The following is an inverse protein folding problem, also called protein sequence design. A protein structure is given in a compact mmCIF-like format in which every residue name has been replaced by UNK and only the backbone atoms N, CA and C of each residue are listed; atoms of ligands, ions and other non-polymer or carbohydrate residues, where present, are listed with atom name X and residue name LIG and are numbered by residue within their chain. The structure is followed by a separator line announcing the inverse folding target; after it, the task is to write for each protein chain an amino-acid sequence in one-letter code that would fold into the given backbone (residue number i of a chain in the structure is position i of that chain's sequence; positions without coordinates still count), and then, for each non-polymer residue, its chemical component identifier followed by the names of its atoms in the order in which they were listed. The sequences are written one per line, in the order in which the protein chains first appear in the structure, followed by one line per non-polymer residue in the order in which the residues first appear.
data_IF_186595067510
#
_entry.id   IF_186595067510
#
_cell.length_a   1.000
_cell.length_b   1.000
_cell.length_c   1.000
_cell.angle_alpha   90.00
_cell.angle_beta   90.00
_cell.angle_gamma   90.00
#
_symmetry.space_group_name_H-M   'P 1'
#
loop_
_entity.id
_entity.type
_entity.pdbx_description
1 polymer ?
#
# COMPACT_ATOMS: atom_id res chain seq x y z
N UNK A 1 17.91 -29.00 47.07
CA UNK A 1 17.50 -29.19 45.56
C UNK A 1 16.40 -28.32 45.30
N UNK A 2 16.87 -27.68 45.12
CA UNK A 2 16.49 -26.33 43.93
C UNK A 2 17.56 -26.01 42.89
N UNK A 3 18.38 -26.30 41.34
CA UNK A 3 18.65 -25.63 40.32
C UNK A 3 18.79 -26.89 39.59
N UNK A 4 18.46 -26.64 38.15
CA UNK A 4 18.07 -26.85 37.19
C UNK A 4 17.08 -27.46 36.44
N UNK A 5 16.13 -26.19 35.49
CA UNK A 5 15.76 -25.60 34.58
C UNK A 5 15.34 -24.53 33.79
N UNK A 6 16.52 -23.52 33.44
CA UNK A 6 16.75 -22.74 32.68
C UNK A 6 17.55 -22.54 31.47
N UNK A 7 17.84 -24.04 31.06
CA UNK A 7 18.98 -23.75 29.71
C UNK A 7 18.21 -24.62 28.54
N UNK A 8 17.11 -24.59 28.08
CA UNK A 8 16.37 -25.55 27.32
C UNK A 8 15.89 -24.60 26.44
N UNK A 9 15.51 -23.58 27.02
CA UNK A 9 14.46 -22.50 25.87
C UNK A 9 15.03 -21.30 25.53
N UNK A 10 16.08 -21.36 25.37
CA UNK A 10 17.29 -20.33 24.54
C UNK A 10 17.92 -20.91 23.51
N UNK A 11 18.17 -22.33 23.79
CA UNK A 11 18.76 -23.15 22.55
C UNK A 11 17.72 -23.58 21.36
N UNK A 12 16.50 -23.57 21.93
CA UNK A 12 15.41 -23.84 20.57
C UNK A 12 15.29 -22.67 19.89
N UNK A 13 14.99 -21.12 20.47
CA UNK A 13 14.55 -20.29 19.93
C UNK A 13 15.95 -20.14 18.36
N UNK A 14 17.09 -20.28 19.20
CA UNK A 14 18.28 -19.77 17.96
C UNK A 14 18.34 -20.48 16.86
N UNK A 15 18.62 -22.06 17.31
CA UNK A 15 18.13 -23.21 16.41
C UNK A 15 17.27 -23.44 14.84
N UNK A 16 15.83 -23.05 15.64
CA UNK A 16 15.04 -22.37 14.50
C UNK A 16 14.69 -21.16 13.67
N UNK A 17 16.00 -20.02 14.40
CA UNK A 17 15.85 -19.01 13.42
C UNK A 17 17.03 -19.14 12.39
N UNK A 18 18.33 -20.19 12.49
CA UNK A 18 19.29 -20.37 11.69
C UNK A 18 18.73 -21.55 11.03
N UNK A 19 17.66 -22.36 11.61
CA UNK A 19 17.17 -23.68 9.88
C UNK A 19 16.03 -23.03 9.09
N UNK A 20 15.37 -21.57 9.28
CA UNK A 20 14.36 -20.92 8.51
C UNK A 20 15.61 -19.87 7.44
N UNK A 21 16.48 -19.81 8.11
CA UNK A 21 17.61 -18.50 7.23
C UNK A 21 18.41 -19.63 6.19
N UNK A 22 18.23 -20.61 6.08
CA UNK A 22 19.13 -21.94 5.17
C UNK A 22 18.47 -22.46 4.47
N UNK A 23 17.18 -22.02 4.48
CA UNK A 23 15.88 -22.56 3.59
C UNK A 23 15.78 -21.76 2.10
N UNK A 24 16.10 -22.36 1.48
CA UNK A 24 16.32 -21.97 -0.12
C UNK A 24 15.08 -21.21 -0.70
N UNK A 25 14.04 -21.54 -0.09
CA UNK A 25 12.83 -20.65 -0.84
C UNK A 25 12.51 -19.41 0.51
N UNK A 26 12.86 -19.36 1.59
CA UNK A 26 13.05 -18.01 2.44
C UNK A 26 14.14 -17.33 1.70
N UNK A 27 15.59 -17.87 1.21
CA UNK A 27 16.11 -16.89 0.49
C UNK A 27 15.58 -16.49 -0.78
N UNK A 28 15.05 -16.63 -1.39
CA UNK A 28 14.59 -16.53 -2.50
C UNK A 28 13.57 -15.19 -2.04
N UNK A 29 12.51 -15.57 -1.05
CA UNK A 29 11.70 -14.23 -0.95
C UNK A 29 12.16 -13.47 -0.41
N UNK A 30 13.72 -13.41 0.37
CA UNK A 30 14.61 -12.36 0.81
C UNK A 30 15.15 -11.87 -0.32
N UNK A 31 15.54 -12.56 -1.20
CA UNK A 31 15.97 -11.83 -2.15
C UNK A 31 15.17 -11.04 -3.97
N UNK A 32 13.86 -11.93 -3.32
CA UNK A 32 13.04 -10.98 -4.27
C UNK A 32 12.79 -9.26 -2.78
N UNK A 33 12.49 -9.58 -2.53
CA UNK A 33 12.02 -8.59 -1.42
C UNK A 33 13.54 -7.42 -1.75
N UNK A 34 14.46 -7.64 -1.81
CA UNK A 34 15.75 -6.73 -2.12
C UNK A 34 15.98 -6.57 -3.71
N UNK A 35 15.27 -7.15 -4.50
CA UNK A 35 15.44 -6.91 -5.97
C UNK A 35 14.19 -5.48 -6.09
N UNK A 36 12.67 -6.19 -5.61
CA UNK A 36 12.21 -5.23 -5.96
C UNK A 36 12.22 -3.81 -5.24
N UNK A 37 12.97 -3.58 -3.79
CA UNK A 37 12.87 -2.22 -3.22
C UNK A 37 13.48 -1.42 -3.63
N UNK A 38 15.11 -2.52 -4.30
CA UNK A 38 15.94 -1.60 -5.29
C UNK A 38 15.69 -1.21 -6.31
N UNK A 39 14.76 -2.15 -6.84
CA UNK A 39 14.46 -1.68 -8.43
C UNK A 39 12.90 -0.30 -8.20
N UNK A 40 12.33 -0.86 -7.09
CA UNK A 40 11.12 0.16 -7.07
C UNK A 40 12.02 2.27 -6.67
N UNK A 41 12.87 1.73 -5.24
CA UNK A 41 13.00 2.89 -4.59
C UNK A 41 14.03 3.21 -5.88
N UNK A 42 14.84 2.93 -6.24
CA UNK A 42 16.01 3.33 -8.01
C UNK A 42 15.04 4.32 -9.01
N UNK A 43 14.25 3.43 -9.47
CA UNK A 43 13.89 3.83 -10.56
C UNK A 43 12.28 4.60 -10.65
N UNK A 44 11.48 4.05 -9.36
CA UNK A 44 10.08 5.31 -9.24
C UNK A 44 10.45 6.56 -8.45
N UNK A 45 11.33 6.05 -7.68
CA UNK A 45 11.77 7.36 -6.25
C UNK A 45 12.75 8.24 -6.63
N UNK A 46 13.85 7.49 -7.80
CA UNK A 46 14.95 8.54 -7.99
C UNK A 46 16.13 8.01 -6.66
N UNK A 47 16.05 7.63 -5.57
CA UNK A 47 16.74 7.17 -4.52
C UNK A 47 18.64 6.37 -4.92
N UNK A 48 19.10 6.34 -4.04
CA UNK A 48 20.01 6.20 -4.31
C UNK A 48 20.15 4.72 -3.52
N UNK A 49 21.15 3.73 -4.07
CA UNK A 49 21.65 2.31 -3.42
C UNK A 49 21.52 2.50 -1.92
N UNK A 50 22.43 3.29 -1.46
CA UNK A 50 22.69 3.81 -0.18
C UNK A 50 21.13 4.24 0.62
N UNK A 51 20.45 5.23 0.21
CA UNK A 51 19.18 5.30 0.48
C UNK A 51 18.16 4.39 0.39
N UNK A 52 18.25 3.35 -0.03
CA UNK A 52 17.62 2.12 -0.44
C UNK A 52 17.62 1.34 0.85
N UNK A 53 18.97 1.57 0.99
CA UNK A 53 19.42 -0.02 1.99
C UNK A 53 19.25 0.64 2.97
N UNK A 54 19.16 1.94 3.62
CA UNK A 54 19.07 2.54 5.18
C UNK A 54 17.42 2.88 5.32
N UNK A 55 16.79 2.79 4.44
CA UNK A 55 15.32 3.07 4.50
C UNK A 55 14.40 1.81 4.47
N UNK A 56 14.51 1.01 2.95
CA UNK A 56 13.69 0.30 2.85
C UNK A 56 14.04 -1.25 3.14
N UNK A 57 15.28 -1.14 2.91
CA UNK A 57 15.95 -2.63 3.62
C UNK A 57 15.85 -3.07 4.78
N UNK A 58 16.10 -1.36 5.63
CA UNK A 58 16.35 -1.81 7.30
C UNK A 58 15.18 -1.91 7.72
N UNK A 59 15.08 -2.07 9.26
CA UNK A 59 13.80 -2.24 10.29
C UNK A 59 12.62 -3.16 9.34
N UNK A 60 12.94 -4.09 8.46
CA UNK A 60 12.29 -5.07 7.87
C UNK A 60 11.67 -6.18 8.59
N UNK A 61 11.15 -7.19 8.03
CA UNK A 61 10.23 -8.19 8.69
C UNK A 61 11.22 -9.17 9.30
N UNK A 62 11.81 -9.45 10.75
CA UNK A 62 12.99 -10.21 11.42
C UNK A 62 13.15 -11.41 10.23
N UNK A 63 11.92 -12.30 9.86
CA UNK A 63 12.55 -13.43 9.27
C UNK A 63 13.53 -13.03 7.56
N UNK A 64 13.52 -12.04 7.12
CA UNK A 64 14.30 -11.67 6.14
C UNK A 64 15.04 -10.40 6.25
N UNK A 65 15.64 -9.77 7.47
CA UNK A 65 16.77 -8.62 7.32
C UNK A 65 17.51 -8.93 7.60
N UNK A 66 18.34 -10.44 8.32
CA UNK A 66 19.94 -10.96 8.43
C UNK A 66 20.31 -11.41 6.48
N UNK A 67 18.94 -11.91 5.76
CA UNK A 67 19.39 -12.29 4.25
C UNK A 67 19.29 -11.33 3.53
N UNK A 68 18.49 -10.05 3.67
CA UNK A 68 18.62 -9.00 2.52
C UNK A 68 19.99 -8.00 2.57
N UNK A 69 20.36 -7.86 3.92
CA UNK A 69 21.87 -7.37 4.51
C UNK A 69 22.67 -7.87 3.37
N UNK A 70 22.65 -9.08 3.38
CA UNK A 70 24.24 -9.80 3.00
C UNK A 70 23.63 -10.20 1.29
N UNK A 71 22.82 -10.43 0.78
CA UNK A 71 22.53 -10.99 -0.06
C UNK A 71 22.80 -10.03 -1.08
N UNK A 72 24.25 -10.63 -2.42
CA UNK A 72 24.58 -9.55 -3.40
C UNK A 72 23.96 -9.29 -4.22
N UNK A 73 23.74 -7.73 -4.72
CA UNK A 73 22.49 -7.21 -5.61
C UNK A 73 23.41 -6.53 -6.83
N UNK A 74 22.97 -6.56 -8.10
CA UNK A 74 23.55 -5.96 -9.38
C UNK A 74 22.30 -5.03 -9.93
N UNK A 75 22.39 -3.49 -9.89
CA UNK A 75 22.05 -2.73 -10.91
C UNK A 75 22.15 -2.66 -11.95
N UNK A 76 21.40 -2.81 -12.99
CA UNK A 76 21.59 -2.38 -14.40
C UNK A 76 20.62 -1.41 -14.41
N UNK A 77 21.65 -0.36 -14.53
CA UNK A 77 20.82 1.24 -14.99
C UNK A 77 20.15 1.43 -16.46
N UNK A 78 20.63 0.51 -17.48
CA UNK A 78 20.50 0.87 -18.37
C UNK A 78 19.05 -0.05 -19.41
N UNK A 79 19.24 -1.59 -18.80
CA UNK A 79 18.22 -1.92 -18.72
C UNK A 79 17.12 -1.94 -17.58
N UNK A 80 17.06 -1.55 -16.65
CA UNK A 80 16.67 -1.36 -15.59
C UNK A 80 15.93 -2.18 -14.74
N UNK A 81 16.56 -2.77 -14.54
CA UNK A 81 16.73 -4.16 -13.53
C UNK A 81 17.78 -4.47 -12.64
N UNK A 82 16.79 -5.33 -11.73
CA UNK A 82 17.94 -5.39 -10.75
C UNK A 82 17.83 -7.04 -10.44
N UNK A 83 19.35 -7.31 -9.76
CA UNK A 83 18.94 -9.10 -9.90
C UNK A 83 19.64 -9.22 -8.78
N UNK A 84 19.22 -10.36 -8.11
CA UNK A 84 20.00 -10.52 -6.55
C UNK A 84 19.50 -12.21 -6.15
N UNK A 85 21.55 -12.33 -6.39
CA UNK A 85 21.51 -13.94 -6.29
C UNK A 85 21.30 -14.28 -4.81
N UNK A 86 20.91 -15.73 -4.83
CA UNK A 86 19.97 -15.93 -3.55
C UNK A 86 20.83 -17.77 -3.44
N UNK A 87 21.27 -18.43 -4.60
CA UNK A 87 21.74 -19.83 -4.91
C UNK A 87 22.34 -19.88 -5.98
N UNK A 88 23.58 -20.95 -5.80
CA UNK A 88 24.21 -20.93 -6.74
C UNK A 88 23.98 -21.77 -8.04
N UNK A 89 22.81 -22.35 -8.26
CA UNK A 89 22.44 -23.26 -8.64
C UNK A 89 21.07 -22.59 -9.49
N UNK A 90 20.54 -21.49 -9.20
CA UNK A 90 19.25 -21.02 -9.64
C UNK A 90 19.26 -19.48 -9.89
N UNK A 91 18.74 -19.37 -11.06
CA UNK A 91 19.06 -17.83 -11.61
C UNK A 91 18.33 -16.71 -10.50
N UNK A 92 19.35 -15.89 -10.37
CA UNK A 92 19.18 -14.77 -9.12
C UNK A 92 17.55 -14.39 -9.50
N UNK A 93 16.71 -13.44 -8.32
CA UNK A 93 15.35 -12.49 -8.82
C UNK A 93 16.52 -12.01 -9.13
N UNK A 94 15.17 -11.17 -10.23
CA UNK A 94 14.64 -10.20 -11.33
C UNK A 94 13.52 -9.33 -11.02
N UNK A 95 13.60 -7.75 -10.87
CA UNK A 95 12.81 -6.84 -10.91
C UNK A 95 13.24 -6.38 -11.87
N UNK A 96 12.21 -5.74 -12.54
CA UNK A 96 12.39 -5.18 -14.22
C UNK A 96 11.48 -3.81 -13.92
N UNK A 97 11.96 -2.79 -14.04
CA UNK A 97 10.97 -1.27 -14.34
C UNK A 97 10.65 -1.28 -15.95
N UNK A 98 9.39 -0.65 -15.68
CA UNK A 98 8.77 -0.59 -16.58
C UNK A 98 7.56 0.87 -16.59
N UNK A 99 7.82 1.87 -17.49
CA UNK A 99 7.35 3.24 -17.76
C UNK A 99 5.77 2.85 -17.30
N UNK A 100 5.46 3.61 -16.50
CA UNK A 100 4.13 4.16 -15.61
C UNK A 100 3.48 3.04 -14.51
N UNK A 101 3.82 1.42 -15.17
CA UNK A 101 3.81 0.50 -14.39
C UNK A 101 4.69 0.29 -13.33
N UNK A 102 5.68 0.96 -13.22
CA UNK A 102 7.64 0.25 -12.38
C UNK A 102 7.54 -0.61 -12.27
N UNK A 103 8.37 -1.16 -10.90
CA UNK A 103 9.21 -2.84 -11.00
C UNK A 103 7.35 -3.68 -11.10
N UNK A 104 8.23 -4.63 -11.90
CA UNK A 104 7.52 -6.03 -11.80
C UNK A 104 8.71 -7.03 -11.15
N UNK A 105 8.31 -8.37 -10.38
CA UNK A 105 9.55 -9.28 -10.02
C UNK A 105 9.27 -10.35 -11.20
N UNK A 106 10.24 -11.19 -11.51
CA UNK A 106 9.94 -12.43 -12.33
C UNK A 106 9.76 -13.04 -11.21
N UNK A 107 9.22 -14.55 -11.34
CA UNK A 107 8.53 -15.88 -10.86
C UNK A 107 10.27 -16.06 -10.47
N UNK A 108 10.43 -17.02 -9.26
CA UNK A 108 11.03 -17.65 -8.70
C UNK A 108 11.97 -18.94 -9.92
N UNK A 109 13.11 -18.97 -10.29
CA UNK A 109 13.52 -19.68 -10.85
C UNK A 109 13.30 -19.04 -12.54
N UNK A 110 12.69 -17.95 -12.95
CA UNK A 110 12.58 -17.13 -14.12
C UNK A 110 14.03 -16.59 -14.60
N UNK A 111 14.65 -16.49 -16.05
CA UNK A 111 16.12 -15.75 -16.52
C UNK A 111 15.34 -14.65 -16.53
N UNK A 112 16.41 -13.87 -17.44
CA UNK A 112 16.10 -12.15 -17.78
C UNK A 112 15.55 -12.59 -19.13
N UNK A 113 15.55 -13.42 -19.52
CA UNK A 113 14.28 -13.58 -21.04
C UNK A 113 13.21 -13.52 -20.93
N UNK A 114 12.23 -13.62 -19.56
CA UNK A 114 11.23 -12.98 -18.66
C UNK A 114 11.35 -11.41 -18.83
N UNK A 115 11.72 -11.21 -18.07
CA UNK A 115 11.65 -9.60 -19.08
C UNK A 115 11.30 -8.94 -20.14
N UNK A 116 11.18 -9.43 -21.17
CA UNK A 116 10.44 -8.99 -22.36
C UNK A 116 9.59 -9.06 -22.44
N UNK A 117 8.97 -10.03 -21.46
CA UNK A 117 7.43 -10.56 -21.86
C UNK A 117 6.75 -9.63 -20.87
N UNK A 118 7.21 -9.12 -20.07
CA UNK A 118 6.34 -8.19 -18.99
C UNK A 118 5.20 -7.15 -19.87
N UNK A 119 4.15 -7.14 -19.45
CA UNK A 119 3.45 -5.79 -20.08
C UNK A 119 4.06 -4.42 -19.33
N UNK A 120 3.99 -4.16 -20.81
CA UNK A 120 3.92 -2.80 -21.08
C UNK A 120 3.16 -1.64 -21.35
N UNK A 121 2.92 -0.36 -20.83
CA UNK A 121 1.89 0.52 -20.81
C UNK A 121 2.74 1.94 -21.82
N UNK A 122 2.14 2.33 -22.95
CA UNK A 122 2.67 3.38 -23.57
C UNK A 122 2.04 5.40 -23.27
N UNK A 123 0.80 4.86 -22.62
CA UNK A 123 -0.21 6.29 -21.80
C UNK A 123 1.21 6.81 -21.53
N UNK A 124 0.60 8.22 -21.84
CA UNK A 124 0.96 9.92 -21.20
C UNK A 124 0.12 9.76 -20.24
N UNK A 125 0.10 11.27 -19.16
CA UNK A 125 -0.64 11.79 -18.58
C UNK A 125 -0.60 13.03 -19.58
N UNK A 126 -1.81 13.64 -19.23
CA UNK A 126 -2.40 14.41 -20.46
C UNK A 126 -1.33 15.73 -19.43
N UNK A 127 -1.49 16.76 -19.93
CA UNK A 127 -0.64 18.07 -19.81
C UNK A 127 -0.46 18.53 -18.48
N UNK A 128 0.18 18.95 -17.81
CA UNK A 128 -0.14 19.19 -16.77
C UNK A 128 -1.00 20.43 -16.46
N UNK A 129 -2.32 20.27 -15.20
CA UNK A 129 -2.46 21.37 -14.61
C UNK A 129 -1.74 22.37 -13.80
N UNK A 130 -1.87 23.66 -14.17
CA UNK A 130 -0.25 24.33 -13.06
C UNK A 130 -0.93 24.51 -11.73
N UNK A 131 -2.48 24.83 -11.77
CA UNK A 131 -3.03 25.10 -10.32
C UNK A 131 -3.38 23.69 -9.54
N UNK A 132 -3.08 23.88 -7.90
CA UNK A 132 -3.41 23.08 -7.04
C UNK A 132 -5.39 22.52 -7.07
N UNK A 133 -5.98 21.78 -7.18
CA UNK A 133 -5.46 20.52 -6.25
C UNK A 133 -4.68 19.24 -8.07
N UNK A 134 -4.74 20.17 -9.39
CA UNK A 134 -4.30 19.09 -10.87
C UNK A 134 -3.18 19.44 -10.41
N UNK A 135 -2.19 20.44 -10.09
CA UNK A 135 -0.73 20.77 -10.19
C UNK A 135 -0.22 21.61 -9.16
N UNK A 136 0.60 22.02 -8.67
CA UNK A 136 1.27 22.19 -7.28
C UNK A 136 1.13 23.73 -7.12
N UNK A 137 0.99 24.77 -8.07
CA UNK A 137 1.05 26.33 -8.21
C UNK A 137 -0.18 26.55 -7.31
N UNK A 138 0.02 27.65 -6.41
CA UNK A 138 -1.17 27.92 -4.75
C UNK A 138 -1.77 27.06 -4.63
N UNK A 139 -0.65 25.75 -4.39
CA UNK A 139 -1.07 24.98 -3.14
C UNK A 139 -1.40 25.31 -1.91
N UNK A 140 -0.38 26.06 -1.23
CA UNK A 140 0.01 26.48 0.06
C UNK A 140 -0.53 27.98 0.59
N UNK A 141 -1.38 28.06 1.83
CA UNK A 141 -2.21 28.86 2.04
C UNK A 141 -1.61 29.03 3.49
N UNK A 142 -1.30 30.29 3.93
CA UNK A 142 -0.78 30.49 5.76
C UNK A 142 -1.20 29.65 6.78
N UNK A 143 -0.68 29.14 7.53
CA UNK A 143 -1.60 28.21 8.76
C UNK A 143 -0.99 28.78 9.65
N UNK A 144 -2.09 28.63 11.28
CA UNK A 144 -1.25 28.95 12.67
C UNK A 144 -0.40 28.70 12.95
N UNK A 145 -0.11 29.75 13.66
CA UNK A 145 1.24 29.45 14.47
C UNK A 145 1.80 28.26 15.07
N UNK A 146 0.49 28.13 16.04
CA UNK A 146 0.97 26.40 16.62
C UNK A 146 1.31 25.73 15.31
N UNK A 147 0.39 25.23 14.33
CA UNK A 147 1.00 23.96 13.58
C UNK A 147 2.24 23.81 13.62
N UNK A 148 3.42 25.03 13.21
CA UNK A 148 4.58 24.88 12.68
C UNK A 148 5.23 23.98 13.30
N UNK A 149 5.18 24.21 15.19
CA UNK A 149 6.10 23.26 16.07
C UNK A 149 5.62 22.09 16.05
N UNK A 150 3.95 21.61 16.10
CA UNK A 150 3.56 20.23 15.48
C UNK A 150 3.83 19.55 14.57
N UNK A 151 4.37 20.16 13.34
CA UNK A 151 4.67 19.95 11.91
C UNK A 151 6.46 18.99 12.51
N UNK A 152 7.38 20.00 12.93
CA UNK A 152 8.53 19.96 13.63
C UNK A 152 8.61 18.50 14.19
N UNK A 153 7.93 18.69 15.34
CA UNK A 153 8.04 17.82 16.40
C UNK A 153 7.56 16.27 15.73
N UNK A 154 6.93 16.07 14.64
CA UNK A 154 6.76 15.00 13.69
C UNK A 154 7.89 14.48 13.41
N UNK A 155 9.38 14.98 13.72
CA UNK A 155 10.14 14.40 13.38
C UNK A 155 11.66 14.13 14.27
N UNK A 156 10.98 14.34 15.29
CA UNK A 156 11.63 13.77 16.56
C UNK A 156 10.88 12.84 17.45
N UNK A 157 11.28 11.71 16.86
CA UNK A 157 10.73 10.14 17.67
C UNK A 157 10.72 10.11 19.22
N UNK A 158 11.57 11.33 20.21
CA UNK A 158 11.18 11.53 21.16
C UNK A 158 10.02 11.49 21.62
N UNK A 159 8.91 12.40 20.78
CA UNK A 159 7.90 13.56 20.82
C UNK A 159 6.44 12.56 20.15
N UNK A 160 6.75 11.49 18.87
CA UNK A 160 5.53 10.90 18.77
C UNK A 160 6.60 9.61 18.14
N UNK A 161 7.32 9.00 17.90
CA UNK A 161 7.83 8.00 18.01
C UNK A 161 8.46 7.65 16.33
N UNK A 162 8.61 6.61 15.59
CA UNK A 162 8.82 6.19 14.71
C UNK A 162 9.99 7.19 13.99
N UNK A 163 10.12 6.71 12.53
CA UNK A 163 10.84 7.64 11.56
C UNK A 163 10.04 8.34 10.77
N UNK A 164 9.47 9.48 10.50
CA UNK A 164 9.07 10.60 9.75
C UNK A 164 10.12 11.03 8.32
N UNK A 165 9.62 11.20 7.38
CA UNK A 165 9.73 11.38 6.14
C UNK A 165 8.92 12.49 5.68
N UNK A 166 7.65 12.82 5.85
CA UNK A 166 6.79 13.59 5.77
C UNK A 166 5.81 13.68 6.06
N UNK A 167 5.19 15.26 6.60
CA UNK A 167 4.43 15.61 7.19
C UNK A 167 3.61 16.48 6.23
N UNK A 168 2.39 16.72 5.86
CA UNK A 168 1.29 17.43 5.13
C UNK A 168 0.00 17.70 6.17
N UNK A 169 -0.40 18.61 5.55
CA UNK A 169 -1.61 19.46 6.54
C UNK A 169 -2.72 19.77 5.28
N UNK A 170 -3.83 19.58 5.13
CA UNK A 170 -4.55 20.43 4.41
C UNK A 170 -5.79 20.76 5.06
N UNK A 171 -6.04 22.37 4.86
CA UNK A 171 -7.84 22.66 5.31
C UNK A 171 -8.58 23.56 4.56
N UNK A 172 -9.97 23.25 4.35
CA UNK A 172 -10.21 24.15 3.66
C UNK A 172 -9.70 23.90 1.87
N UNK A 173 -9.35 22.85 1.56
CA UNK A 173 -8.75 22.60 -0.04
C UNK A 173 -7.41 23.29 -0.07
N UNK A 174 -6.65 23.45 1.05
CA UNK A 174 -5.20 24.22 1.18
C UNK A 174 -4.23 23.51 1.92
N UNK A 175 -3.41 23.20 1.22
CA UNK A 175 -2.28 22.63 2.42
C UNK A 175 -1.33 24.00 3.48
N UNK A 176 -1.72 24.14 4.67
CA UNK A 176 -1.26 24.92 5.25
C UNK A 176 -0.04 24.42 6.05
N UNK A 177 0.65 23.56 5.96
CA UNK A 177 1.59 23.14 6.34
C UNK A 177 2.22 21.90 5.44
N UNK A 178 3.66 21.66 5.57
CA UNK A 178 4.09 20.55 5.02
C UNK A 178 5.73 20.83 5.46
N UNK A 179 6.30 19.52 5.69
CA UNK A 179 7.53 19.41 6.38
C UNK A 179 8.08 17.76 5.69
N UNK A 180 9.36 18.24 5.05
CA UNK A 180 10.14 17.10 4.72
C UNK A 180 11.46 17.07 5.47
N UNK A 181 11.90 15.30 5.40
CA UNK A 181 13.45 15.05 6.38
C UNK A 181 14.68 15.92 4.84
N UNK A 182 15.41 16.23 5.33
CA UNK A 182 16.65 16.75 4.35
C UNK A 182 16.53 15.29 3.54
N UNK A 183 17.14 16.00 2.11
CA UNK A 183 17.53 15.05 1.13
C UNK A 183 15.65 14.63 0.35
N UNK A 184 14.47 14.79 1.27
CA UNK A 184 13.27 14.48 0.73
C UNK A 184 12.56 15.50 0.00
N UNK A 185 11.48 15.53 -0.92
CA UNK A 185 10.41 16.99 -1.31
C UNK A 185 9.17 16.40 -1.83
N UNK A 186 8.64 17.17 -2.03
CA UNK A 186 6.89 17.05 -2.25
C UNK A 186 7.00 16.35 -3.32
N UNK A 187 7.58 16.00 -4.21
CA UNK A 187 7.98 15.72 -5.19
C UNK A 187 8.65 13.66 -5.54
N UNK A 188 9.06 13.52 -4.26
CA UNK A 188 9.52 12.19 -4.18
C UNK A 188 9.17 10.97 -3.56
N UNK A 189 8.75 10.19 -4.34
CA UNK A 189 7.45 8.88 -4.05
C UNK A 189 8.02 8.19 -2.61
N UNK A 190 7.23 7.30 -2.01
CA UNK A 190 7.33 6.88 -1.34
C UNK A 190 6.21 5.08 -1.26
N UNK A 191 6.75 3.78 -1.17
CA UNK A 191 5.70 3.31 -0.90
C UNK A 191 5.24 3.52 0.27
N UNK A 192 3.32 2.96 -0.44
CA UNK A 192 2.29 3.41 0.44
C UNK A 192 1.87 2.28 1.71
N UNK A 193 2.67 1.00 0.81
CA UNK A 193 2.23 -0.13 2.04
C UNK A 193 0.43 -0.33 1.89
N UNK A 194 -0.27 -0.85 2.85
CA UNK A 194 -1.79 -1.27 2.94
C UNK A 194 -2.47 0.41 2.65
N UNK A 195 -2.05 1.48 2.93
CA UNK A 195 -2.49 2.82 2.32
C UNK A 195 -3.08 2.64 0.68
N UNK A 196 -2.59 1.46 0.10
CA UNK A 196 -2.74 1.40 -0.97
C UNK A 196 -4.00 1.19 -1.43
N UNK A 197 -4.77 -0.20 -0.39
CA UNK A 197 -6.02 -0.23 -0.34
C UNK A 197 -7.04 0.45 -0.29
N UNK A 198 -6.46 2.01 0.20
CA UNK A 198 -8.03 2.69 -0.32
C UNK A 198 -7.99 3.39 -1.43
N UNK A 199 -6.12 3.42 -2.34
CA UNK A 199 -6.28 3.31 -3.20
C UNK A 199 -7.60 2.43 -4.89
N UNK A 200 -6.96 1.19 -3.87
CA UNK A 200 -8.46 0.10 -4.80
C UNK A 200 -9.72 0.60 -4.73
N UNK A 201 -10.05 0.98 -3.00
CA UNK A 201 -11.59 1.38 -2.62
C UNK A 201 -12.13 2.68 -3.62
N UNK A 202 -10.71 3.22 -4.69
CA UNK A 202 -11.04 4.53 -5.45
C UNK A 202 -11.36 4.04 -6.58
N UNK A 203 -9.98 2.65 -7.41
CA UNK A 203 -10.41 2.25 -8.25
C UNK A 203 -11.49 1.42 -8.46
N UNK A 204 -12.09 0.63 -7.32
CA UNK A 204 -13.88 0.36 -7.41
C UNK A 204 -14.87 1.40 -7.58
N UNK A 205 -14.16 2.07 -6.68
CA UNK A 205 -15.78 3.24 -6.80
C UNK A 205 -15.63 4.06 -8.16
N UNK A 206 -14.64 3.98 -8.75
CA UNK A 206 -14.74 4.40 -10.02
C UNK A 206 -15.19 3.27 -11.35
N UNK A 207 -15.03 2.12 -10.89
CA UNK A 207 -15.52 1.02 -11.65
C UNK A 207 -17.27 1.05 -11.71
N UNK A 208 -17.61 1.11 -9.98
CA UNK A 208 -18.95 1.37 -10.33
C UNK A 208 -20.00 2.20 -10.98
N UNK A 209 -19.15 3.74 -10.40
CA UNK A 209 -19.97 5.42 -11.03
C UNK A 209 -20.24 4.51 -12.45
N UNK A 210 -18.67 3.85 -13.22
CA UNK A 210 -18.82 3.63 -14.55
C UNK A 210 -19.90 2.26 -14.78
N UNK A 211 -20.34 1.93 -14.08
CA UNK A 211 -21.49 0.64 -14.28
C UNK A 211 -20.78 -0.74 -14.57
N UNK A 212 -19.27 -0.62 -14.63
CA UNK A 212 -18.12 -2.17 -15.00
C UNK A 212 -18.54 -3.37 -13.57
N UNK A 213 -18.97 -2.90 -12.22
CA UNK A 213 -19.31 -3.57 -11.22
C UNK A 213 -20.01 -2.64 -10.53
N UNK A 214 -20.88 -3.59 -9.24
CA UNK A 214 -21.63 -3.63 -8.27
C UNK A 214 -20.91 -4.41 -7.00
N UNK A 215 -20.83 -3.09 -5.71
CA UNK A 215 -20.37 -4.35 -4.79
C UNK A 215 -21.04 -5.39 -4.11
N UNK A 216 -22.32 -4.97 -4.30
CA UNK A 216 -23.21 -6.33 -3.57
C UNK A 216 -23.50 -7.54 -5.29
N UNK A 217 -22.96 -7.24 -5.98
CA UNK A 217 -22.52 -8.54 -6.74
C UNK A 217 -21.34 -9.70 -6.16
N UNK A 218 -21.18 -10.67 -6.71
CA UNK A 218 -20.10 -11.39 -6.29
C UNK A 218 -19.30 -10.75 -7.02
N UNK A 219 -18.20 -10.70 -6.97
CA UNK A 219 -16.86 -10.56 -7.34
C UNK A 219 -16.87 -11.31 -8.74
N UNK A 220 -16.22 -10.53 -10.22
CA UNK A 220 -15.88 -10.97 -10.96
C UNK A 220 -14.23 -11.82 -11.10
N UNK A 221 -14.62 -13.20 -10.74
CA UNK A 221 -12.75 -13.65 -10.74
C UNK A 221 -13.42 -14.74 -11.47
N UNK A 222 -12.50 -14.85 -12.97
CA UNK A 222 -12.67 -16.01 -13.68
C UNK A 222 -12.18 -16.96 -13.10
N UNK A 223 -11.16 -17.04 -12.31
CA UNK A 223 -10.92 -18.15 -11.92
C UNK A 223 -11.94 -19.29 -10.46
N UNK A 224 -12.59 -18.55 -10.46
CA UNK A 224 -13.58 -18.96 -9.62
C UNK A 224 -14.97 -19.25 -10.20
N UNK A 225 -15.15 -19.70 -11.29
CA UNK A 225 -16.54 -19.96 -12.41
C UNK A 225 -16.38 -21.23 -12.92
N UNK A 226 -15.32 -21.97 -11.88
CA UNK A 226 -15.66 -23.84 -12.02
C UNK A 226 -16.99 -23.90 -11.26
N UNK A 227 -18.09 -25.14 -12.00
CA UNK A 227 -19.46 -25.50 -11.05
C UNK A 227 -18.95 -25.99 -10.09
N UNK A 228 -19.80 -25.19 -8.69
CA UNK A 228 -19.98 -25.86 -7.50
C UNK A 228 -18.64 -25.18 -6.93
N UNK A 229 -17.83 -23.89 -7.08
CA UNK A 229 -16.76 -23.34 -6.59
C UNK A 229 -17.88 -22.35 -5.53
N UNK A 230 -17.91 -22.66 -3.72
CA UNK A 230 -18.35 -22.03 -3.11
C UNK A 230 -17.92 -20.83 -3.02
N UNK A 231 -16.60 -20.02 -3.65
CA UNK A 231 -15.71 -19.20 -3.77
C UNK A 231 -16.39 -17.95 -4.80
N UNK A 232 -17.49 -18.16 -5.77
CA UNK A 232 -17.87 -17.81 -6.90
C UNK A 232 -19.50 -17.09 -6.00
N UNK A 233 -19.52 -17.01 -4.83
CA UNK A 233 -20.30 -16.08 -4.61
C UNK A 233 -20.10 -14.95 -3.78
N UNK A 234 -18.46 -14.82 -2.80
CA UNK A 234 -17.69 -14.24 -2.42
C UNK A 234 -17.94 -12.44 -3.41
N UNK A 235 -18.74 -11.34 -2.36
CA UNK A 235 -19.36 -10.26 -2.94
C UNK A 235 -17.92 -9.64 -2.57
N UNK A 236 -18.46 -8.57 -3.62
CA UNK A 236 -16.90 -7.35 -3.37
C UNK A 236 -17.31 -6.77 -2.38
N UNK A 237 -18.26 -6.48 -1.99
CA UNK A 237 -18.48 -5.39 -0.85
C UNK A 237 -17.59 -6.55 0.23
N UNK A 238 -17.91 -8.19 0.34
CA UNK A 238 -17.09 -8.66 1.30
C UNK A 238 -15.42 -8.53 1.16
N UNK A 239 -15.07 -8.86 0.08
CA UNK A 239 -13.42 -8.15 0.11
C UNK A 239 -13.03 -6.59 0.21
N UNK A 240 -14.06 -5.94 -0.21
CA UNK A 240 -13.94 -4.54 0.57
C UNK A 240 -13.69 -4.15 1.96
N UNK A 241 -14.32 -5.01 2.76
CA UNK A 241 -14.81 -5.53 3.99
C UNK A 241 -13.26 -6.31 5.02
N UNK A 242 -12.95 -6.49 4.23
CA UNK A 242 -11.78 -7.99 5.05
C UNK A 242 -12.88 -9.00 5.43
N UNK A 243 -13.57 -9.12 4.62
CA UNK A 243 -14.33 -10.59 5.51
C UNK A 243 -15.22 -11.48 3.95
N UNK A 244 -13.82 -11.80 2.85
CA UNK A 244 -13.96 -12.64 2.14
C UNK A 244 -14.23 -14.46 2.80
N UNK A 245 -13.83 -14.57 3.95
CA UNK A 245 -13.84 -15.83 4.52
C UNK A 245 -12.35 -16.66 4.29
N UNK A 246 -11.54 -16.10 3.22
CA UNK A 246 -10.12 -16.83 2.50
C UNK A 246 -9.40 -16.93 3.41
N UNK A 247 -8.95 -18.13 3.51
CA UNK A 247 -7.40 -18.32 3.75
C UNK A 247 -6.32 -17.15 3.07
N UNK A 248 -5.05 -17.27 3.85
CA UNK A 248 -3.99 -16.13 3.05
C UNK A 248 -3.03 -16.45 3.79
N UNK A 249 -1.63 -16.54 3.03
CA UNK A 249 -0.50 -17.36 3.75
C UNK A 249 0.27 -15.95 3.92
N UNK A 250 1.07 -16.69 4.50
CA UNK A 250 2.56 -15.76 5.76
C UNK A 250 2.06 -15.28 6.72
N UNK A 251 2.97 -14.71 7.39
CA UNK A 251 3.23 -14.34 8.68
C UNK A 251 2.53 -12.73 9.03
N UNK A 252 1.14 -13.09 9.34
CA UNK A 252 0.20 -11.47 9.53
C UNK A 252 -0.26 -10.99 8.31
N UNK A 253 -0.52 -12.35 7.49
CA UNK A 253 -1.61 -12.19 6.01
C UNK A 253 -0.49 -11.45 4.41
N UNK A 254 0.71 -10.93 4.81
CA UNK A 254 1.22 -10.37 4.28
C UNK A 254 1.26 -10.94 2.74
N UNK A 255 0.63 -12.42 2.27
CA UNK A 255 0.80 -12.54 0.47
C UNK A 255 2.08 -12.91 0.08
N UNK A 256 3.38 -13.51 1.05
CA UNK A 256 4.64 -13.53 0.42
C UNK A 256 4.69 -13.84 -1.18
N UNK A 257 3.84 -14.70 -1.17
CA UNK A 257 4.52 -15.68 -2.59
C UNK A 257 3.85 -14.61 -3.85
N UNK A 258 3.50 -13.64 -3.69
CA UNK A 258 2.69 -12.62 -4.52
C UNK A 258 3.76 -11.14 -4.83
N UNK A 259 3.90 -10.74 -3.19
CA UNK A 259 4.87 -10.21 -3.03
C UNK A 259 6.37 -10.08 -3.13
N UNK A 260 7.15 -11.35 -2.90
CA UNK A 260 8.39 -11.36 -2.89
C UNK A 260 8.86 -12.60 -3.62
N UNK A 261 7.75 -13.27 -3.77
CA UNK A 261 8.11 -14.51 -4.20
C UNK A 261 7.80 -14.09 -5.81
N UNK A 262 7.24 -13.55 -5.99
CA UNK A 262 6.95 -12.89 -7.99
C UNK A 262 6.02 -13.99 -8.52
N UNK A 263 4.85 -14.49 -7.62
CA UNK A 263 3.54 -15.42 -8.00
C UNK A 263 2.71 -14.15 -8.70
N UNK A 264 1.89 -14.87 -9.56
CA UNK A 264 1.08 -13.84 -9.98
C UNK A 264 -0.16 -13.87 -9.25
N UNK A 265 -0.98 -12.56 -8.96
CA UNK A 265 -2.37 -12.66 -7.95
C UNK A 265 -3.23 -13.59 -8.91
N UNK A 266 -3.41 -14.32 -9.90
CA UNK A 266 -4.21 -15.33 -10.89
C UNK A 266 -3.78 -16.28 -10.16
N UNK A 267 -2.67 -16.45 -10.12
CA UNK A 267 -2.29 -18.15 -9.39
C UNK A 267 -1.71 -18.57 -7.93
N UNK A 268 -1.78 -17.18 -7.21
CA UNK A 268 -1.88 -17.79 -5.94
C UNK A 268 -3.18 -16.85 -4.98
N UNK A 269 -3.13 -15.83 -5.00
CA UNK A 269 -4.44 -15.01 -4.56
C UNK A 269 -5.96 -15.73 -4.74
N UNK A 270 -6.40 -16.31 -6.24
CA UNK A 270 -7.29 -16.93 -6.52
C UNK A 270 -7.28 -18.22 -5.73
N UNK A 271 -5.92 -18.76 -5.50
CA UNK A 271 -6.08 -20.35 -5.28
C UNK A 271 -6.23 -20.27 -3.70
N UNK A 272 -6.71 -19.40 -3.31
CA UNK A 272 -6.88 -19.50 -1.42
C UNK A 272 -8.04 -20.62 -1.24
N UNK A 273 -8.20 -21.11 -0.41
CA UNK A 273 -9.45 -22.01 0.04
C UNK A 273 -10.09 -21.20 1.24
N UNK A 274 -11.65 -21.16 0.99
CA UNK A 274 -12.22 -20.79 2.28
C UNK A 274 -11.94 -21.34 3.50
N UNK A 275 -11.54 -20.44 4.59
CA UNK A 275 -11.45 -21.22 6.26
C UNK A 275 -12.68 -20.58 6.65
N UNK A 276 -13.55 -19.62 6.16
CA UNK A 276 -14.80 -19.14 6.78
C UNK A 276 -15.66 -19.02 5.84
N UNK A 277 -16.86 -19.13 6.56
CA UNK A 277 -18.24 -18.39 5.59
C UNK A 277 -17.98 -17.23 5.15
N UNK A 278 -18.26 -16.39 3.87
CA UNK A 278 -18.14 -15.37 3.30
C UNK A 278 -18.64 -14.42 4.47
N UNK A 279 -18.48 -13.18 5.30
CA UNK A 279 -19.12 -12.17 5.87
C UNK A 279 -19.15 -12.85 7.31
N UNK A 280 -18.59 -14.05 7.94
CA UNK A 280 -18.87 -14.47 9.32
C UNK A 280 -17.96 -13.70 10.20
N UNK A 281 -16.73 -13.02 9.52
CA UNK A 281 -15.66 -12.83 10.31
C UNK A 281 -14.77 -11.72 9.71
N UNK A 282 -13.98 -10.87 10.47
CA UNK A 282 -13.27 -9.60 10.12
C UNK A 282 -12.37 -10.82 9.62
N UNK A 283 -10.84 -10.12 8.35
CA UNK A 283 -9.81 -10.73 9.17
C UNK A 283 -8.98 -10.13 8.05
N UNK A 284 -8.25 -9.42 8.19
CA UNK A 284 -7.38 -8.24 7.54
C UNK A 284 -6.46 -9.11 6.38
N UNK A 285 -6.28 -8.78 5.34
CA UNK A 285 -5.83 -9.90 4.03
C UNK A 285 -5.48 -9.06 3.32
N UNK A 286 -4.37 -9.32 2.43
CA UNK A 286 -3.74 -8.74 1.03
C UNK A 286 -4.68 -8.87 0.00
N UNK A 287 -4.91 -10.39 0.08
CA UNK A 287 -5.12 -11.34 -1.25
C UNK A 287 -6.74 -10.66 -1.52
N UNK A 288 -7.71 -9.88 -0.47
CA UNK A 288 -8.97 -9.81 -0.50
C UNK A 288 -8.66 -8.20 -1.15
N UNK A 289 -7.65 -7.54 -0.83
CA UNK A 289 -7.55 -6.56 -1.96
C UNK A 289 -7.05 -6.65 -3.40
N UNK A 290 -6.02 -7.50 -3.24
CA UNK A 290 -5.58 -8.29 -4.57
C UNK A 290 -7.24 -8.43 -5.51
N UNK A 291 -7.65 -9.41 -4.65
CA UNK A 291 -8.91 -10.22 -5.68
C UNK A 291 -10.18 -8.96 -6.36
N UNK A 292 -10.49 -7.95 -5.05
CA UNK A 292 -11.17 -6.67 -5.71
C UNK A 292 -10.35 -5.95 -6.64
N UNK A 293 -9.10 -5.75 -7.22
CA UNK A 293 -8.43 -5.20 -7.96
C UNK A 293 -8.46 -6.10 -8.86
N UNK A 294 -8.52 -7.39 -8.96
CA UNK A 294 -8.97 -8.16 -9.98
C UNK A 294 -10.20 -8.60 -10.68
N UNK A 295 -11.22 -8.81 -9.78
CA UNK A 295 -12.67 -8.33 -10.11
C UNK A 295 -12.52 -7.01 -11.24
N UNK A 296 -12.54 -5.80 -10.82
CA UNK A 296 -12.45 -4.90 -11.92
C UNK A 296 -11.58 -4.89 -12.95
N UNK A 297 -10.07 -5.57 -13.05
CA UNK A 297 -9.48 -5.66 -14.36
C UNK A 297 -10.28 -6.42 -15.37
N UNK A 298 -10.69 -7.95 -14.50
CA UNK A 298 -11.56 -9.01 -15.28
C UNK A 298 -12.46 -8.31 -15.94
N UNK A 299 -13.72 -7.24 -15.53
CA UNK A 299 -14.47 -6.88 -15.39
C UNK A 299 -14.62 -6.01 -16.77
N UNK A 300 -13.31 -5.20 -16.87
CA UNK A 300 -12.79 -4.48 -18.07
C UNK A 300 -12.18 -4.97 -18.99
N UNK A 301 -12.05 -6.24 -18.94
CA UNK A 301 -11.92 -7.66 -20.03
C UNK A 301 -10.35 -7.85 -20.31
N UNK A 302 -9.46 -7.45 -19.20
CA UNK A 302 -8.01 -8.50 -18.88
C UNK A 302 -6.86 -7.32 -20.00
N UNK A 303 -7.36 -6.58 -20.83
CA UNK A 303 -6.33 -6.19 -21.92
C UNK A 303 -6.03 -4.87 -21.28
N UNK A 304 -5.55 -3.77 -22.28
CA UNK A 304 -4.55 -2.73 -22.63
C UNK A 304 -5.74 -1.37 -21.56
N UNK A 305 -7.03 -1.77 -21.92
CA UNK A 305 -7.96 -0.95 -21.19
C UNK A 305 -7.89 -0.54 -19.50
N UNK A 306 -7.83 -2.22 -18.92
CA UNK A 306 -8.20 -2.34 -17.83
C UNK A 306 -6.04 -2.26 -17.19
N UNK A 307 -4.92 -2.27 -17.71
CA UNK A 307 -3.97 -1.78 -17.21
C UNK A 307 -4.14 -0.32 -17.47
N UNK A 308 -4.83 0.92 -18.43
CA UNK A 308 -4.99 2.17 -18.22
C UNK A 308 -4.97 2.84 -17.34
N UNK A 309 -6.98 1.92 -16.71
CA UNK A 309 -7.74 2.34 -16.19
C UNK A 309 -7.47 3.23 -14.33
N UNK A 310 -6.38 2.56 -13.81
CA UNK A 310 -6.11 3.45 -12.92
C UNK A 310 -5.61 4.94 -13.13
N UNK A 311 -4.95 4.68 -14.17
CA UNK A 311 -4.01 5.83 -14.58
C UNK A 311 -5.23 6.78 -15.16
N UNK A 312 -5.93 6.56 -16.60
CA UNK A 312 -6.58 7.29 -16.99
C UNK A 312 -8.18 7.69 -15.99
N UNK A 313 -8.55 6.99 -15.19
CA UNK A 313 -9.88 6.89 -15.20
C UNK A 313 -10.06 7.61 -13.29
N UNK A 314 -8.62 7.18 -12.50
CA UNK A 314 -9.08 7.68 -11.51
C UNK A 314 -7.16 8.50 -11.44
N UNK A 315 -6.36 8.21 -11.29
CA UNK A 315 -4.81 8.88 -10.58
C UNK A 315 -4.74 10.34 -11.58
N UNK A 316 -4.85 10.74 -12.78
CA UNK A 316 -4.69 11.76 -13.58
C UNK A 316 -5.55 12.76 -13.70
N UNK A 317 -7.20 12.03 -13.15
CA UNK A 317 -7.95 12.84 -13.11
C UNK A 317 -8.18 14.04 -11.55
N UNK A 318 -7.31 13.26 -10.70
CA UNK A 318 -7.26 14.04 -9.39
C UNK A 318 -6.01 14.55 -9.34
N UNK A 319 -5.45 14.83 -10.43
CA UNK A 319 -3.94 15.26 -10.58
C UNK A 319 -2.65 14.81 -9.52
N UNK A 320 -2.45 13.26 -9.66
CA UNK A 320 -1.71 12.61 -8.79
C UNK A 320 -0.79 11.58 -10.26
N UNK A 321 0.27 12.44 -10.94
CA UNK A 321 1.06 12.09 -11.04
C UNK A 321 2.22 11.94 -11.18
N UNK A 322 2.55 11.74 -9.58
CA UNK A 322 3.61 11.11 -9.38
C UNK A 322 3.80 10.07 -8.66
N UNK A 323 2.92 8.87 -8.96
CA UNK A 323 2.41 7.69 -8.40
C UNK A 323 2.13 6.64 -9.49
N UNK A 324 2.90 5.53 -9.05
CA UNK A 324 3.44 4.66 -9.91
C UNK A 324 2.81 3.30 -9.11
N UNK A 325 1.37 3.04 -9.23
CA UNK A 325 1.13 1.11 -9.22
C UNK A 325 1.10 0.29 -9.94
N UNK A 326 2.35 -0.53 -9.03
CA UNK A 326 3.17 -2.02 -9.59
C UNK A 326 1.98 -3.02 -9.71
N UNK A 327 2.64 -4.10 -10.49
CA UNK A 327 1.64 -4.86 -11.03
C UNK A 327 3.20 -6.81 -11.06
N UNK A 328 2.19 -7.27 -10.91
CA UNK A 328 2.88 -8.63 -11.15
C UNK A 328 3.18 -8.50 -12.76
N UNK A 329 3.95 -9.76 -12.87
CA UNK A 329 4.38 -10.17 -14.10
C UNK A 329 3.45 -10.44 -15.11
N UNK A 330 2.44 -11.08 -14.86
CA UNK A 330 0.77 -10.40 -15.70
C UNK A 330 0.44 -9.73 -15.72
N UNK A 331 0.19 -8.29 -15.03
CA UNK A 331 -0.38 -6.95 -15.41
C UNK A 331 -1.25 -7.30 -14.55
N UNK A 332 -1.26 -8.03 -13.31
CA UNK A 332 -2.16 -7.99 -11.93
C UNK A 332 -1.86 -6.41 -10.88
N UNK A 333 -2.66 -5.76 -11.23
CA UNK A 333 -1.93 -4.61 -9.67
C UNK A 333 -2.20 -5.28 -8.68
N UNK A 334 -1.08 -5.06 -8.00
CA UNK A 334 -0.60 -5.14 -6.41
C UNK A 334 -0.96 -4.27 -5.50
N UNK A 335 -2.31 -3.85 -5.70
CA UNK A 335 -2.76 -2.39 -5.13
C UNK A 335 -3.22 -2.45 -3.74
N UNK A 336 -2.77 -3.79 -2.86
CA UNK A 336 -2.85 -4.07 -1.40
C UNK A 336 -1.75 -3.21 -0.70
N UNK A 337 -0.59 -3.01 -1.40
CA UNK A 337 0.94 -2.58 -0.96
C UNK A 337 1.79 -1.66 -2.01
N UNK A 338 1.67 -2.18 -3.15
CA UNK A 338 2.82 -1.95 -3.73
C UNK A 338 2.44 -0.68 -5.00
N UNK A 339 2.33 0.59 -4.39
CA UNK A 339 1.81 1.89 -4.84
C UNK A 339 2.93 2.67 -4.22
N UNK A 340 3.77 3.28 -5.55
CA UNK A 340 4.73 4.49 -5.14
C UNK A 340 4.11 5.90 -5.41
N UNK A 341 3.36 6.92 -4.26
CA UNK A 341 3.41 7.96 -4.44
C UNK A 341 3.83 8.94 -3.35
N UNK A 342 3.83 10.17 -3.75
CA UNK A 342 4.25 11.39 -2.90
C UNK A 342 2.89 11.35 -1.67
N UNK A 343 3.54 12.44 -0.60
CA UNK A 343 2.56 12.87 0.31
C UNK A 343 1.38 13.96 -0.32
N UNK A 344 1.60 14.91 -1.41
CA UNK A 344 1.07 15.91 -1.92
C UNK A 344 -0.29 14.72 -2.53
N UNK A 345 0.75 13.96 -3.60
CA UNK A 345 -0.49 12.95 -4.35
C UNK A 345 -1.58 12.25 -3.49
N UNK A 346 -0.90 12.10 -2.25
CA UNK A 346 -1.93 11.24 -0.93
C UNK A 346 -3.16 12.34 -0.28
N UNK A 347 -2.73 13.81 -0.37
CA UNK A 347 -3.39 14.73 0.17
C UNK A 347 -4.81 14.41 -0.73
N UNK A 348 -4.25 14.40 -2.22
CA UNK A 348 -4.83 14.83 -3.65
C UNK A 348 -6.24 13.75 -3.20
N UNK A 349 -5.95 12.47 -2.81
CA UNK A 349 -6.56 11.13 -2.85
C UNK A 349 -7.50 11.40 -1.66
N UNK A 350 -7.14 11.98 -0.30
CA UNK A 350 -8.20 12.64 0.64
C UNK A 350 -8.81 13.85 0.09
N UNK A 351 -8.35 14.67 -0.78
CA UNK A 351 -9.72 15.53 -1.21
C UNK A 351 -10.79 15.08 -1.56
N UNK A 352 -10.44 14.16 -2.66
CA UNK A 352 -11.53 13.47 -3.41
C UNK A 352 -12.75 12.88 -2.16
N UNK A 353 -12.02 12.16 -1.06
CA UNK A 353 -12.93 11.44 -0.30
C UNK A 353 -13.63 11.97 0.29
N UNK A 354 -13.14 13.93 1.06
CA UNK A 354 -13.42 14.61 1.81
C UNK A 354 -14.94 15.28 1.05
N UNK A 355 -14.60 15.52 -0.44
CA UNK A 355 -15.74 16.12 -1.51
C UNK A 355 -16.82 14.79 -1.88
N UNK A 356 -16.78 13.73 -0.89
CA UNK A 356 -17.51 12.57 -1.70
C UNK A 356 -17.34 12.23 -3.04
N UNK A 357 -16.26 12.00 -3.72
CA UNK A 357 -15.79 11.65 -4.98
C UNK A 357 -15.81 12.74 -5.82
N UNK A 358 -16.60 14.12 -5.20
CA UNK A 358 -16.82 15.19 -6.30
C UNK A 358 -14.93 15.64 -6.80
N UNK A 359 -14.94 15.72 -7.81
CA UNK A 359 -13.08 16.21 -8.09
C UNK A 359 -13.49 17.59 -9.20
N UNK A 360 -13.43 18.61 -9.00
CA UNK A 360 -13.56 20.05 -10.07
C UNK A 360 -14.75 20.05 -10.03
N UNK A 361 -15.93 19.46 -9.87
CA UNK A 361 -17.59 19.60 -10.31
C UNK A 361 -17.74 18.40 -10.58
N UNK A 362 -16.90 17.60 -11.23
CA UNK A 362 -17.04 17.02 -11.79
C UNK A 362 -16.98 14.92 -10.40
N UNK A 363 -18.37 14.20 -10.89
CA UNK A 363 -18.77 13.22 -9.90
C UNK A 363 -17.51 12.10 -10.63
N UNK A 364 -16.47 11.84 -9.63
CA UNK A 364 -15.76 10.34 -10.15
C UNK A 364 -16.20 9.28 -9.50
N UNK A 365 -16.56 9.92 -7.69
CA UNK A 365 -17.10 8.04 -7.39
C UNK A 365 -18.56 8.33 -7.62
N UNK A 366 -19.41 7.21 -6.81
CA UNK A 366 -20.89 7.12 -7.02
C UNK A 366 -20.91 8.07 -5.36
N UNK A 367 -22.41 9.00 -5.73
CA UNK A 367 -22.76 9.34 -4.19
C UNK A 367 -22.94 8.64 -3.11
N UNK A 368 -22.68 9.81 -2.51
CA UNK A 368 -22.26 8.66 -0.57
C UNK A 368 -21.38 7.18 -0.43
N UNK A 369 -20.05 7.17 -1.86
CA UNK A 369 -19.10 6.75 -1.24
C UNK A 369 -18.04 6.60 0.00
N UNK A 370 -17.97 8.03 0.02
CA UNK A 370 -17.63 7.92 1.14
C UNK A 370 -17.49 7.55 2.56
N UNK A 371 -19.21 7.95 2.86
CA UNK A 371 -20.09 7.44 3.42
C UNK A 371 -19.59 5.44 3.44
N UNK A 372 -19.89 4.89 2.44
CA UNK A 372 -19.89 3.56 2.23
C UNK A 372 -18.42 3.24 2.81
N UNK A 373 -17.16 3.81 2.42
CA UNK A 373 -16.31 2.97 2.60
C UNK A 373 -16.17 3.41 4.18
N UNK A 374 -16.25 4.88 5.15
CA UNK A 374 -16.57 4.89 6.58
C UNK A 374 -17.39 4.73 7.13
N UNK A 375 -18.44 3.50 6.49
CA UNK A 375 -19.60 2.53 7.47
C UNK A 375 -19.07 2.18 8.03
N UNK A 376 -18.68 1.21 9.56
CA UNK A 376 -18.33 0.31 9.81
C UNK A 376 -18.76 -1.02 9.11
N UNK A 377 -17.70 -1.74 8.84
CA UNK A 377 -18.29 -3.59 8.01
C UNK A 377 -19.15 -4.31 8.85
N UNK A 378 -19.53 -4.77 8.80
CA UNK A 378 -20.42 -5.99 9.33
C UNK A 378 -19.86 -6.92 10.07
N UNK A 379 -18.53 -7.34 10.14
CA UNK A 379 -17.35 -7.56 11.33
C UNK A 379 -16.27 -7.06 11.23
N UNK A 380 -15.85 -6.84 12.42
CA UNK A 380 -14.93 -5.62 13.29
C UNK A 380 -13.77 -6.21 13.62
N UNK A 381 -12.64 -5.52 13.26
CA UNK A 381 -11.24 -6.01 14.01
C UNK A 381 -11.64 -5.90 15.39
N UNK A 382 -10.78 -6.97 15.78
CA UNK A 382 -10.71 -6.17 17.62
C UNK A 382 -10.09 -4.94 18.21
N UNK A 383 -10.21 -4.14 19.45
CA UNK A 383 -9.36 -3.31 19.56
C UNK A 383 -10.62 -1.79 19.35
N UNK A 384 -9.59 -0.66 19.55
CA UNK A 384 -10.54 0.74 19.31
C UNK A 384 -10.72 0.78 17.99
N UNK A 385 -10.14 0.51 17.34
CA UNK A 385 -10.08 1.42 15.73
C UNK A 385 -11.23 0.54 14.80
N UNK A 386 -11.79 1.25 14.38
CA UNK A 386 -12.93 -0.21 13.03
C UNK A 386 -12.74 -0.20 12.30
N UNK A 387 -13.21 -0.71 11.32
CA UNK A 387 -12.88 -0.55 9.29
C UNK A 387 -13.82 -0.82 9.34
N UNK A 388 -13.41 0.16 7.96
CA UNK A 388 -14.97 0.27 6.74
C UNK A 388 -14.63 -0.68 5.49
N UNK A 389 -14.98 0.12 4.25
CA UNK A 389 -14.57 -0.67 2.84
C UNK A 389 -13.23 -0.39 2.51
N UNK A 390 -12.15 -0.78 2.70
CA UNK A 390 -10.41 -0.33 2.76
C UNK A 390 -9.84 1.11 3.67
N UNK A 391 -10.63 0.90 4.34
CA UNK A 391 -10.33 2.27 5.37
C UNK A 391 -10.49 1.71 7.05
N UNK A 392 -9.52 2.33 7.64
CA UNK A 392 -9.39 2.02 9.08
C UNK A 392 -10.29 3.38 9.59
N UNK A 393 -11.43 3.07 10.71
CA UNK A 393 -12.00 4.01 11.22
C UNK A 393 -11.18 4.25 12.73
N UNK A 394 -10.66 5.54 12.87
CA UNK A 394 -10.07 6.21 13.62
C UNK A 394 -11.24 7.12 14.57
N UNK A 395 -11.95 6.93 15.41
CA UNK A 395 -12.83 7.79 16.25
C UNK A 395 -12.78 8.32 17.44
N UNK A 396 -13.61 8.68 18.27
CA UNK A 396 -14.05 9.36 19.74
C UNK A 396 -13.26 8.16 20.50
N UNK A 397 -12.71 7.19 20.63
CA UNK A 397 -12.43 6.09 21.60
C UNK A 397 -10.81 6.29 21.47
N UNK A 398 -10.37 6.89 20.26
CA UNK A 398 -8.88 7.42 19.61
C UNK A 398 -8.79 8.79 20.19
N UNK A 399 -9.74 9.58 20.62
CA UNK A 399 -9.30 11.03 20.50
C UNK A 399 -10.26 11.50 19.17
N UNK A 400 -10.33 11.42 18.31
CA UNK A 400 -10.31 12.17 16.72
C UNK A 400 -11.98 11.97 16.41
N UNK A 401 -12.52 12.91 15.86
CA UNK A 401 -13.55 13.12 15.38
C UNK A 401 -14.57 12.15 15.16
N UNK A 402 -16.12 12.27 14.91
CA UNK A 402 -16.91 10.96 15.12
C UNK A 402 -16.87 10.10 13.42
N UNK A 403 -16.66 11.25 12.35
CA UNK A 403 -16.44 11.02 10.99
C UNK A 403 -14.92 10.64 10.67
N UNK A 404 -14.06 10.54 11.32
CA UNK A 404 -12.52 9.95 11.10
C UNK A 404 -12.50 9.00 10.66
N UNK A 405 -11.81 8.74 9.26
CA UNK A 405 -11.34 7.59 8.55
C UNK A 405 -10.13 7.82 8.34
N UNK A 406 -9.17 6.65 7.82
CA UNK A 406 -7.93 6.56 7.75
C UNK A 406 -7.48 5.74 6.98
N UNK A 407 -6.47 6.02 5.96
CA UNK A 407 -5.50 5.12 4.69
C UNK A 407 -4.44 5.31 5.41
N UNK A 408 -3.98 3.52 6.12
CA UNK A 408 -3.41 3.20 7.33
C UNK A 408 -2.45 2.66 6.00
N UNK A 409 -1.31 2.26 6.45
CA UNK A 409 0.20 1.86 5.50
C UNK A 409 1.11 1.29 6.57
N UNK A 410 1.73 -0.32 6.80
CA UNK A 410 2.71 -0.11 7.62
C UNK A 410 3.77 0.77 7.16
N UNK A 411 5.02 0.48 8.85
CA UNK A 411 6.07 1.71 8.29
C UNK A 411 5.73 2.84 8.26
N UNK A 412 4.26 2.94 8.83
CA UNK A 412 3.92 4.68 9.39
C UNK A 412 3.45 5.17 8.34
N UNK A 413 2.72 4.79 6.93
CA UNK A 413 2.20 5.68 6.27
C UNK A 413 0.36 6.03 6.71
N UNK A 414 0.16 6.78 7.07
CA UNK A 414 -0.86 7.74 7.44
C UNK A 414 -1.65 8.58 6.43
N UNK A 415 -2.73 8.79 6.46
CA UNK A 415 -3.45 9.88 5.65
C UNK A 415 -5.24 9.67 6.48
N UNK A 416 -5.12 10.58 7.46
CA UNK A 416 -6.48 10.84 8.02
C UNK A 416 -7.15 12.00 7.29
N UNK A 417 -8.81 11.44 7.32
CA UNK A 417 -9.88 12.49 6.76
C UNK A 417 -10.42 12.83 7.36
N UNK A 418 -10.62 14.58 7.84
CA UNK A 418 -11.67 14.63 8.76
C UNK A 418 -12.60 15.35 7.99
N UNK A 419 -13.65 14.38 7.76
CA UNK A 419 -14.64 15.93 6.85
C UNK A 419 -15.05 16.90 7.89
N UNK A 420 -15.98 16.83 9.14
CA UNK A 420 -16.21 17.63 9.76
C UNK A 420 -15.58 18.94 10.03
N UNK A 421 -13.96 18.42 9.68
CA UNK A 421 -12.87 19.70 10.06
C UNK A 421 -12.56 20.02 8.86
N UNK A 422 -12.78 19.63 7.80
CA UNK A 422 -12.36 19.89 6.11
C UNK A 422 -10.86 19.91 6.45
N UNK A 423 -10.38 18.49 7.01
CA UNK A 423 -8.70 18.40 7.48
C UNK A 423 -8.65 17.24 6.59
N UNK A 424 -7.66 17.27 6.42
CA UNK A 424 -6.60 16.44 5.77
C UNK A 424 -5.25 16.67 6.18
N UNK A 425 -4.69 15.05 6.97
CA UNK A 425 -3.31 15.18 7.74
C UNK A 425 -2.58 14.01 7.09
N UNK A 426 -1.67 14.09 6.55
CA UNK A 426 -0.74 13.06 5.84
C UNK A 426 0.58 12.84 6.66
N UNK A 427 1.17 11.72 7.04
CA UNK A 427 2.32 11.48 7.33
C UNK A 427 2.95 10.43 6.62
N UNK A 428 4.27 10.40 6.07
CA UNK A 428 4.95 9.36 5.62
C UNK A 428 6.17 9.08 6.73
N UNK A 429 6.53 7.66 6.57
CA UNK A 429 7.78 7.05 7.62
C UNK A 429 8.21 6.10 6.98
N UNK A 430 9.51 5.53 7.85
CA UNK A 430 10.03 4.33 7.47
C UNK A 430 10.38 3.92 9.04
N UNK A 431 9.00 3.78 9.47
CA UNK A 431 9.17 2.96 10.96
C UNK A 431 9.48 1.65 11.62
N UNK A 432 10.63 1.17 11.87
CA UNK A 432 11.09 -0.18 11.95
C UNK A 432 10.12 -1.30 12.53
N UNK A 433 9.71 -2.35 12.01
CA UNK A 433 8.64 -3.44 12.24
C UNK A 433 9.75 -4.02 13.89
N UNK A 434 8.93 -3.87 14.54
CA UNK A 434 9.14 -4.29 15.71
C UNK A 434 9.85 -3.08 16.79
N UNK A 435 10.34 -1.99 16.39
CA UNK A 435 10.62 -0.79 16.92
C UNK A 435 9.46 -0.42 17.23
N UNK A 436 9.72 0.83 18.29
CA UNK A 436 9.02 2.23 18.43
C UNK A 436 7.77 2.80 17.13
N UNK A 437 7.13 2.79 17.18
CA UNK A 437 5.93 2.93 16.25
C UNK A 437 5.55 4.48 16.32
N UNK A 438 5.24 5.33 15.67
CA UNK A 438 4.91 7.07 15.20
C UNK A 438 3.47 6.62 16.15
N UNK A 439 2.85 7.48 17.08
CA UNK A 439 1.73 7.83 18.19
C UNK A 439 1.00 8.89 17.00
N UNK A 440 0.47 8.01 16.02
CA UNK A 440 -0.38 8.45 14.46
C UNK A 440 -1.50 9.17 15.54
N UNK A 441 -2.38 8.68 16.52
CA UNK A 441 -3.34 9.24 17.05
C UNK A 441 -2.91 10.85 17.74
N UNK A 442 -2.17 10.10 18.55
CA UNK A 442 -1.66 11.63 19.41
C UNK A 442 -0.83 12.88 18.26
N UNK A 443 -0.67 12.66 17.53
CA UNK A 443 -0.29 13.16 16.37
C UNK A 443 -1.62 14.45 15.82
N UNK A 444 -2.51 13.48 15.36
CA UNK A 444 -3.43 14.03 14.77
C UNK A 444 -4.20 15.03 15.62
N UNK A 445 -4.59 14.52 16.62
CA UNK A 445 -5.08 15.36 18.20
C UNK A 445 -4.23 16.44 17.87
N UNK A 446 -3.03 16.68 18.19
CA UNK A 446 -2.30 17.70 18.37
C UNK A 446 -2.30 18.52 17.18
N UNK A 447 -2.37 18.23 15.81
CA UNK A 447 -2.67 18.99 14.74
C UNK A 447 -3.68 19.43 14.81
N UNK A 448 -5.13 18.75 14.56
CA UNK A 448 -6.41 19.38 15.48
C UNK A 448 -6.45 20.09 16.25
N UNK A 449 -5.56 20.25 17.29
CA UNK A 449 -5.76 21.26 18.43
C UNK A 449 -4.89 22.31 18.02
N UNK A 450 -3.84 22.52 17.39
CA UNK A 450 -3.38 23.60 16.59
C UNK A 450 -4.19 24.16 15.57
N UNK A 451 -5.73 23.59 14.80
CA UNK A 451 -6.12 24.59 13.95
C UNK A 451 -7.24 25.20 14.95
N UNK A 452 -7.12 25.07 15.93
CA UNK A 452 -8.37 25.63 17.29
C UNK A 452 -7.66 26.96 17.91
#
# INVERSE_FOLDING_TARGET
MRSIFLGAALAGLIASGAQAADDPHTKALAAGYKAAFLCSGIFNAGQTEAQVAADDLEGIYPDYQALVRTLPATVDREAKTVSVAFDAKLPPRIAAWRPALGCAQLPIGADASGVAKLPKLTVQPPAAKAQWPDGDEGATAPGPEKLAPVLSKAFDASAYGGATTAVLVVKDGKIIGEQYRPGWTMHTPQRTWSAAKSLTATVVGRAVQLGKVKVEAPANIPEWKAPGDPRAKITLAQLMHMGSGLWTDGPGNRTDEVYLGGGAVTQWATAMPLDAAPGARFNYANNDTLLAARSVRASLGDGKAALEFPFTEVLWKIGMRHTTPETDWQGNYILSSQVWTTARDLARLGLLYQDDGVWNGQRLLPEGWSKFVATPAPAQPPGDRGYGAFFWLYREKVGLPADTYVMNGNRGQFVFIVPSRKVIIVRRGFDAAGGPRFDEAKFARDVLAALD
#
